data_IF_626133940524
#
_entry.id   IF_626133940524
#
_cell.length_a   1.000
_cell.length_b   1.000
_cell.length_c   1.000
_cell.angle_alpha   90.00
_cell.angle_beta   90.00
_cell.angle_gamma   90.00
#
_symmetry.space_group_name_H-M   'P 1'
#
loop_
_entity.id
_entity.type
_entity.pdbx_description
1 polymer ?
#
# COMPACT_ATOMS: atom_id res chain seq x y z
N UNK A 1 -44.07 -8.70 -47.78
CA UNK A 1 -43.23 -7.58 -46.48
C UNK A 1 -43.55 -7.68 -45.08
N UNK A 2 -44.77 -8.22 -44.91
CA UNK A 2 -44.77 -8.77 -43.78
C UNK A 2 -43.77 -9.12 -42.52
N UNK A 3 -42.64 -10.28 -43.21
CA UNK A 3 -41.50 -11.05 -42.59
C UNK A 3 -40.26 -10.38 -42.34
N UNK A 4 -40.06 -9.10 -43.06
CA UNK A 4 -38.99 -8.20 -42.80
C UNK A 4 -39.64 -7.69 -41.56
N UNK A 5 -40.53 -7.05 -41.77
CA UNK A 5 -40.66 -6.00 -40.24
C UNK A 5 -40.81 -6.70 -38.43
N UNK A 6 -41.11 -7.93 -38.89
CA UNK A 6 -40.81 -8.97 -37.55
C UNK A 6 -39.55 -9.57 -37.23
N UNK A 7 -39.07 -9.26 -38.30
CA UNK A 7 -37.50 -10.08 -37.68
C UNK A 7 -36.89 -8.98 -37.21
N UNK A 8 -37.07 -7.67 -37.43
CA UNK A 8 -36.43 -6.39 -37.43
C UNK A 8 -36.54 -5.68 -35.70
N UNK A 9 -38.13 -6.21 -35.28
CA UNK A 9 -39.09 -5.82 -34.26
C UNK A 9 -38.30 -7.30 -33.15
N UNK A 10 -38.20 -8.02 -33.62
CA UNK A 10 -37.28 -9.21 -32.65
C UNK A 10 -36.14 -8.78 -32.07
N UNK A 11 -35.16 -8.70 -32.90
CA UNK A 11 -33.69 -8.38 -33.15
C UNK A 11 -33.62 -6.50 -31.94
N UNK A 12 -34.40 -6.05 -32.51
CA UNK A 12 -34.44 -4.61 -31.52
C UNK A 12 -35.02 -4.96 -29.74
N UNK A 13 -35.97 -5.94 -29.81
CA UNK A 13 -36.67 -6.38 -28.33
C UNK A 13 -35.25 -6.86 -28.01
N UNK A 14 -34.59 -8.02 -28.41
CA UNK A 14 -33.44 -8.46 -27.73
C UNK A 14 -32.24 -7.90 -27.40
N UNK A 15 -32.36 -6.78 -28.45
CA UNK A 15 -30.90 -5.89 -27.97
C UNK A 15 -31.42 -4.86 -26.37
N UNK A 16 -32.55 -4.63 -26.35
CA UNK A 16 -33.27 -3.75 -25.23
C UNK A 16 -32.74 -4.61 -24.13
N UNK A 17 -33.49 -5.90 -24.44
CA UNK A 17 -33.46 -7.12 -23.31
C UNK A 17 -31.81 -7.25 -22.86
N UNK A 18 -31.19 -7.57 -23.51
CA UNK A 18 -29.68 -7.65 -23.21
C UNK A 18 -29.48 -6.26 -22.47
N UNK A 19 -29.12 -4.98 -23.00
CA UNK A 19 -28.80 -3.92 -22.56
C UNK A 19 -29.66 -3.76 -20.86
N UNK A 20 -30.69 -3.94 -20.91
CA UNK A 20 -31.52 -3.99 -19.38
C UNK A 20 -30.67 -4.73 -18.78
N UNK A 21 -30.57 -6.03 -19.00
CA UNK A 21 -30.03 -7.13 -17.85
C UNK A 21 -28.41 -6.76 -17.50
N UNK A 22 -27.68 -6.10 -18.53
CA UNK A 22 -25.76 -5.78 -18.34
C UNK A 22 -26.24 -4.95 -17.57
N UNK A 23 -27.25 -3.93 -17.67
CA UNK A 23 -27.67 -2.50 -16.49
C UNK A 23 -27.48 -3.31 -15.27
N UNK A 24 -28.77 -3.94 -15.35
CA UNK A 24 -29.14 -4.46 -13.47
C UNK A 24 -28.02 -5.28 -12.79
N UNK A 25 -27.35 -6.32 -13.94
CA UNK A 25 -26.23 -6.53 -13.48
C UNK A 25 -24.87 -5.86 -12.71
N UNK A 26 -24.25 -4.35 -13.40
CA UNK A 26 -23.32 -3.71 -12.86
C UNK A 26 -24.06 -3.45 -11.70
N UNK A 27 -25.04 -2.61 -11.44
CA UNK A 27 -25.96 -1.62 -10.93
C UNK A 27 -25.88 -2.80 -9.73
N UNK A 28 -26.52 -4.11 -9.29
CA UNK A 28 -26.00 -5.12 -8.53
C UNK A 28 -24.95 -5.21 -8.17
N UNK A 29 -23.86 -5.29 -9.27
CA UNK A 29 -22.41 -5.26 -8.50
C UNK A 29 -21.99 -4.58 -7.80
N UNK A 30 -22.16 -2.45 -8.33
CA UNK A 30 -21.45 -1.86 -7.66
C UNK A 30 -22.09 -1.44 -6.28
N UNK A 31 -23.38 -1.92 -6.19
CA UNK A 31 -23.97 -2.15 -4.38
C UNK A 31 -23.39 -3.39 -3.65
N UNK A 32 -23.09 -4.22 -4.25
CA UNK A 32 -22.17 -5.46 -3.29
C UNK A 32 -21.11 -4.58 -3.13
N UNK A 33 -20.23 -3.92 -4.02
CA UNK A 33 -19.28 -3.69 -3.86
C UNK A 33 -18.80 -2.76 -2.46
N UNK A 34 -20.13 -1.75 -2.76
CA UNK A 34 -20.59 -0.47 -1.75
C UNK A 34 -20.83 -1.06 -0.34
N UNK A 35 -22.00 -2.20 -0.26
CA UNK A 35 -22.32 -2.81 0.87
C UNK A 35 -21.20 -3.50 2.21
N UNK A 36 -20.24 -3.94 0.93
CA UNK A 36 -19.07 -5.17 1.32
C UNK A 36 -17.52 -3.93 2.23
N UNK A 37 -17.85 -2.51 1.28
CA UNK A 37 -16.48 -1.36 1.90
C UNK A 37 -17.45 -0.97 3.52
N UNK A 38 -18.94 -0.94 3.16
CA UNK A 38 -19.13 -0.18 4.58
C UNK A 38 -19.27 -1.24 5.60
N UNK A 39 -19.35 -2.43 5.38
CA UNK A 39 -19.12 -3.89 6.38
C UNK A 39 -17.62 -3.77 7.10
N UNK A 40 -16.52 -3.66 5.78
CA UNK A 40 -15.03 -3.83 5.88
C UNK A 40 -15.03 -2.47 7.22
N UNK A 41 -15.66 -1.28 6.80
CA UNK A 41 -15.07 -0.34 7.43
C UNK A 41 -15.66 -0.14 8.48
N UNK A 42 -16.75 -0.45 8.96
CA UNK A 42 -17.93 -0.96 9.82
C UNK A 42 -17.35 -1.57 10.97
N UNK A 43 -16.76 -3.09 10.81
CA UNK A 43 -15.94 -3.61 11.40
C UNK A 43 -14.48 -3.34 11.86
N UNK A 44 -13.70 -2.95 10.58
CA UNK A 44 -12.15 -2.46 11.06
C UNK A 44 -11.93 -0.83 11.65
N UNK A 45 -12.58 -0.07 11.62
CA UNK A 45 -12.93 1.12 12.36
C UNK A 45 -13.60 1.38 13.22
N UNK A 46 -13.88 0.93 14.18
CA UNK A 46 -15.43 0.00 15.28
C UNK A 46 -14.29 0.76 16.73
N UNK A 47 -13.19 0.89 16.66
CA UNK A 47 -11.98 1.25 18.06
C UNK A 47 -11.22 2.04 17.31
N UNK A 48 -11.22 3.35 17.99
CA UNK A 48 -9.85 4.49 17.96
C UNK A 48 -8.72 3.96 17.44
N UNK A 49 -7.87 4.90 16.91
CA UNK A 49 -6.72 4.61 16.47
C UNK A 49 -5.55 4.52 17.86
N UNK A 50 -5.03 2.75 17.46
CA UNK A 50 -3.95 3.06 18.57
C UNK A 50 -2.46 2.68 18.01
N UNK A 51 -2.65 2.22 17.36
CA UNK A 51 -1.29 2.19 16.24
C UNK A 51 -1.12 0.51 16.37
N UNK A 52 0.41 -0.02 15.93
CA UNK A 52 0.67 -1.74 15.96
C UNK A 52 1.55 -1.33 17.11
N UNK A 53 0.96 -2.42 18.21
CA UNK A 53 1.83 -2.32 19.54
C UNK A 53 2.60 -3.68 19.18
N UNK A 54 4.04 -3.85 20.57
CA UNK A 54 4.65 -4.87 20.61
C UNK A 54 4.43 -5.46 22.21
N UNK A 55 3.75 -6.53 22.16
CA UNK A 55 3.39 -7.33 23.73
C UNK A 55 2.58 -6.71 24.43
N UNK A 56 1.47 -5.93 23.84
CA UNK A 56 0.38 -5.25 24.47
C UNK A 56 0.66 -3.52 25.11
N UNK A 57 2.19 -2.95 24.67
CA UNK A 57 2.62 -1.75 24.85
C UNK A 57 2.68 -1.18 23.79
N UNK A 58 2.53 0.10 23.68
CA UNK A 58 2.41 1.48 23.15
C UNK A 58 4.19 1.87 23.73
N UNK A 59 4.94 2.02 22.81
CA UNK A 59 6.67 3.20 23.57
C UNK A 59 6.41 4.55 23.28
N UNK A 60 6.41 4.99 23.99
CA UNK A 60 6.05 6.48 23.93
C UNK A 60 7.08 7.38 23.40
N UNK A 61 7.69 8.57 23.14
CA UNK A 61 9.00 9.37 22.65
C UNK A 61 9.74 8.92 21.59
N UNK A 62 9.48 7.96 20.85
CA UNK A 62 9.91 7.31 19.84
C UNK A 62 10.16 8.06 19.00
N UNK A 63 9.24 9.43 18.55
CA UNK A 63 9.22 10.40 17.40
C UNK A 63 8.91 11.90 17.87
N UNK A 64 9.79 12.21 18.33
CA UNK A 64 10.04 13.56 18.88
C UNK A 64 9.57 14.68 17.58
N UNK A 65 9.17 15.60 17.57
CA UNK A 65 8.80 16.85 17.07
C UNK A 65 10.26 17.90 17.17
N UNK A 66 10.87 17.31 15.70
CA UNK A 66 12.30 17.73 15.38
C UNK A 66 12.61 18.52 14.02
N UNK A 67 13.26 19.19 14.15
CA UNK A 67 13.68 19.48 12.75
C UNK A 67 14.60 18.50 11.97
N UNK A 68 14.31 17.68 10.68
CA UNK A 68 15.18 16.85 10.14
C UNK A 68 16.33 17.58 9.14
N UNK A 69 16.45 18.82 9.06
CA UNK A 69 16.90 19.86 7.63
C UNK A 69 16.75 19.41 6.58
N UNK A 70 15.47 17.97 6.19
CA UNK A 70 15.09 18.14 5.02
C UNK A 70 13.83 18.52 4.51
N UNK A 71 13.81 19.57 2.97
CA UNK A 71 12.97 20.22 2.85
C UNK A 71 12.05 19.96 2.27
N UNK A 72 10.99 19.61 2.90
CA UNK A 72 9.07 19.35 2.26
C UNK A 72 8.46 20.72 1.12
N UNK A 73 9.39 21.86 1.12
CA UNK A 73 8.88 22.28 0.01
C UNK A 73 8.69 21.82 -1.25
N UNK A 74 9.09 21.00 -2.00
CA UNK A 74 8.44 20.37 -3.28
C UNK A 74 7.29 19.93 -3.27
N UNK A 75 7.11 18.97 -1.92
CA UNK A 75 5.60 18.12 -1.87
C UNK A 75 4.39 19.17 -1.65
N UNK A 76 4.95 20.22 -0.66
CA UNK A 76 4.12 21.39 -0.10
C UNK A 76 3.84 22.24 -1.80
N UNK A 77 4.48 22.44 -2.23
CA UNK A 77 4.11 22.78 -3.57
C UNK A 77 3.34 22.32 -4.76
N UNK A 78 3.92 20.82 -4.68
CA UNK A 78 3.00 20.21 -5.77
C UNK A 78 1.67 19.43 -5.24
N UNK A 79 1.55 19.39 -3.73
CA UNK A 79 -0.10 19.44 -3.54
C UNK A 79 -1.05 20.56 -3.23
N UNK A 80 0.04 21.74 -3.43
CA UNK A 80 -1.45 23.06 -3.74
C UNK A 80 -1.58 22.87 -5.26
N UNK A 81 -0.30 22.62 -5.88
CA UNK A 81 -0.82 22.64 -7.68
C UNK A 81 -1.72 21.67 -8.00
N UNK A 82 -1.64 20.44 -7.39
CA UNK A 82 -2.59 19.63 -7.27
C UNK A 82 -4.34 19.80 -7.14
N UNK A 83 -4.15 20.16 -5.88
CA UNK A 83 -5.68 20.62 -5.25
C UNK A 83 -6.21 22.05 -6.28
N UNK A 84 -5.15 22.72 -6.85
CA UNK A 84 -5.82 24.02 -7.50
C UNK A 84 -6.04 23.57 -8.88
N UNK A 85 -6.03 22.68 -9.54
CA UNK A 85 -6.05 21.69 -10.93
C UNK A 85 -7.62 21.33 -10.92
N UNK A 86 -7.92 20.91 -9.66
CA UNK A 86 -9.09 20.17 -9.35
C UNK A 86 -10.50 21.47 -9.60
N UNK A 87 -11.70 20.85 -9.97
CA UNK A 87 -12.76 21.33 -9.79
C UNK A 87 -13.02 21.34 -8.15
N UNK A 88 -14.17 22.24 -8.37
CA UNK A 88 -14.56 22.57 -6.85
C UNK A 88 -15.29 21.50 -6.42
N UNK A 89 -16.30 20.80 -7.59
CA UNK A 89 -16.99 19.54 -6.68
C UNK A 89 -15.73 18.26 -6.65
N UNK A 90 -14.77 18.36 -7.76
CA UNK A 90 -13.38 17.30 -7.27
C UNK A 90 -13.14 17.52 -5.72
N UNK A 91 -12.60 18.72 -5.55
CA UNK A 91 -11.87 19.55 -4.78
C UNK A 91 -12.85 18.98 -3.43
N UNK A 92 -13.99 19.37 -3.47
CA UNK A 92 -14.45 19.06 -2.17
C UNK A 92 -14.46 18.07 -1.52
N UNK A 93 -14.84 16.42 -2.68
CA UNK A 93 -14.34 14.88 -2.19
C UNK A 93 -13.13 14.49 -2.10
N UNK A 94 -12.27 15.30 -2.56
CA UNK A 94 -11.24 15.14 -1.96
C UNK A 94 -10.06 15.07 -1.09
N UNK A 95 -10.54 16.92 -1.01
CA UNK A 95 -9.54 17.55 0.58
C UNK A 95 -10.48 16.88 2.21
N UNK A 96 -10.32 16.48 3.15
CA UNK A 96 -10.70 16.35 4.27
C UNK A 96 -10.22 16.94 5.82
N UNK A 97 -10.23 16.66 6.56
CA UNK A 97 -9.88 17.36 7.97
C UNK A 97 -8.30 16.49 7.74
N UNK A 98 -7.50 17.30 8.91
CA UNK A 98 -5.98 16.62 9.16
C UNK A 98 -6.48 15.08 9.84
N UNK A 99 -7.02 15.30 10.64
CA UNK A 99 -7.39 13.87 11.54
C UNK A 99 -8.50 13.12 11.15
N UNK A 100 -9.51 13.81 10.42
CA UNK A 100 -10.43 12.54 9.20
C UNK A 100 -9.88 10.88 9.63
N UNK A 101 -11.04 10.44 9.38
CA UNK A 101 -11.14 9.28 9.64
C UNK A 101 -10.63 8.32 8.10
N UNK A 102 -11.04 9.28 7.47
CA UNK A 102 -10.53 8.82 5.85
C UNK A 102 -8.74 8.30 5.97
N UNK A 103 -8.06 8.65 6.75
CA UNK A 103 -6.41 8.00 6.51
C UNK A 103 -6.47 6.47 6.72
N UNK A 104 -7.39 6.38 7.45
CA UNK A 104 -7.90 4.82 7.82
C UNK A 104 -8.29 3.81 6.98
N UNK A 105 -9.27 4.56 5.93
CA UNK A 105 -9.83 4.13 4.74
C UNK A 105 -9.36 3.97 3.41
N UNK A 106 -8.15 2.75 3.85
CA UNK A 106 -7.59 2.39 2.70
C UNK A 106 -7.70 0.69 2.63
N UNK A 107 -7.65 0.04 1.20
CA UNK A 107 -7.85 -0.97 0.94
C UNK A 107 -7.44 -1.77 -0.55
N UNK A 108 -6.29 -2.54 0.03
CA UNK A 108 -5.65 -3.05 -1.29
C UNK A 108 -6.30 -3.61 -2.26
N UNK A 109 -7.60 -4.37 -2.08
CA UNK A 109 -8.64 -4.68 -2.80
C UNK A 109 -9.87 -4.01 -3.96
N UNK A 110 -9.53 -4.57 -5.25
CA UNK A 110 -9.98 -3.89 -6.05
C UNK A 110 -11.20 -3.14 -5.87
N UNK A 111 -12.25 -4.17 -5.33
CA UNK A 111 -13.98 -3.74 -4.66
C UNK A 111 -14.15 -2.67 -3.80
N UNK A 112 -13.16 -2.36 -3.31
CA UNK A 112 -13.53 -1.06 -2.32
C UNK A 112 -13.56 0.51 -3.11
N UNK A 113 -14.32 0.83 -2.55
CA UNK A 113 -15.19 1.96 -2.98
C UNK A 113 -14.38 3.05 -2.32
N UNK A 114 -14.14 4.02 -3.08
CA UNK A 114 -12.55 4.89 -3.03
C UNK A 114 -13.18 6.17 -2.61
N UNK A 115 -12.75 7.17 -2.22
CA UNK A 115 -12.98 8.63 -1.71
C UNK A 115 -12.12 9.22 -2.40
N UNK A 116 -11.91 10.34 -2.81
CA UNK A 116 -11.16 11.58 -3.37
C UNK A 116 -11.60 11.37 -5.12
N UNK A 117 -10.48 11.94 -5.76
CA UNK A 117 -10.17 11.86 -7.19
C UNK A 117 -9.79 10.63 -7.77
N UNK A 118 -10.36 9.89 -8.51
CA UNK A 118 -10.31 8.94 -9.80
C UNK A 118 -8.63 9.53 -10.43
N UNK A 119 -7.42 8.55 -10.91
CA UNK A 119 -7.08 9.18 -11.79
C UNK A 119 -7.81 8.58 -13.15
N UNK A 120 -8.98 7.69 -13.24
CA UNK A 120 -9.67 7.51 -14.26
C UNK A 120 -10.76 8.81 -14.97
N UNK A 121 -11.01 9.50 -14.31
CA UNK A 121 -12.07 10.55 -14.04
C UNK A 121 -10.70 11.72 -14.48
N UNK A 122 -9.35 12.02 -14.06
CA UNK A 122 -8.72 13.54 -14.56
C UNK A 122 -8.74 13.67 -15.59
N UNK A 123 -8.87 15.04 -15.90
CA UNK A 123 -8.11 15.25 -17.27
C UNK A 123 -6.81 15.10 -17.46
N UNK A 124 -5.89 15.59 -18.50
CA UNK A 124 -4.69 14.81 -18.62
C UNK A 124 -3.49 16.12 -17.99
N UNK A 125 -3.75 17.22 -17.85
CA UNK A 125 -3.16 18.04 -16.75
C UNK A 125 -3.48 17.93 -15.31
N UNK A 126 -4.64 17.47 -14.58
CA UNK A 126 -4.63 16.84 -13.52
C UNK A 126 -3.97 15.13 -13.00
N UNK A 127 -4.06 14.57 -14.10
CA UNK A 127 -3.43 13.83 -13.85
C UNK A 127 -1.80 13.96 -13.52
N UNK A 128 -1.46 14.62 -14.67
CA UNK A 128 -0.08 15.41 -14.57
C UNK A 128 0.21 15.77 -13.15
N UNK A 129 -0.42 16.52 -12.52
CA UNK A 129 -0.20 17.41 -11.36
C UNK A 129 -0.32 15.95 -10.36
N UNK A 130 -1.12 15.20 -10.43
CA UNK A 130 -1.28 14.01 -9.25
C UNK A 130 -0.42 13.52 -9.46
N UNK A 131 0.68 12.78 -10.82
CA UNK A 131 1.65 12.05 -10.60
C UNK A 131 3.02 13.40 -10.27
N UNK A 132 2.95 14.72 -10.27
CA UNK A 132 3.82 15.54 -9.94
C UNK A 132 3.88 15.80 -8.41
N UNK A 133 2.89 15.42 -7.36
CA UNK A 133 2.82 15.18 -6.33
C UNK A 133 3.55 13.73 -5.89
N UNK A 134 3.33 12.89 -6.49
CA UNK A 134 3.72 11.77 -6.01
C UNK A 134 5.32 11.69 -6.14
N UNK A 135 5.76 12.52 -7.41
CA UNK A 135 7.10 12.85 -8.04
C UNK A 135 8.04 13.59 -6.71
N UNK A 136 7.52 14.46 -5.95
CA UNK A 136 7.64 15.21 -5.29
C UNK A 136 7.77 14.26 -3.72
N UNK A 137 6.99 13.59 -3.68
CA UNK A 137 6.89 12.96 -2.53
C UNK A 137 7.42 11.46 -2.34
N UNK A 138 8.38 10.99 -3.49
CA UNK A 138 8.70 9.57 -3.41
C UNK A 138 10.42 9.96 -4.22
N UNK A 139 10.95 8.86 -4.02
CA UNK A 139 12.18 8.65 -4.93
C UNK A 139 11.97 8.00 -6.35
N UNK A 140 13.02 8.29 -7.21
CA UNK A 140 13.10 7.58 -8.26
C UNK A 140 11.90 6.75 -8.79
N UNK A 141 12.98 5.50 -7.44
CA UNK A 141 12.44 4.17 -7.19
C UNK A 141 11.16 3.82 -7.19
N UNK A 142 10.74 4.44 -5.92
CA UNK A 142 9.31 4.54 -5.07
C UNK A 142 8.57 5.07 -5.97
N UNK A 143 8.76 6.11 -7.23
CA UNK A 143 7.52 6.40 -8.01
C UNK A 143 7.56 5.53 -9.43
N UNK A 144 8.35 4.97 -9.98
CA UNK A 144 8.64 3.60 -10.67
C UNK A 144 8.30 2.35 -10.25
N UNK A 145 7.98 2.23 -9.20
CA UNK A 145 7.66 0.69 -8.36
C UNK A 145 5.85 1.25 -8.17
N UNK A 146 5.38 2.09 -7.78
CA UNK A 146 3.99 2.65 -7.74
C UNK A 146 3.23 2.73 -9.06
N UNK A 147 3.81 3.49 -9.93
CA UNK A 147 3.54 3.62 -11.45
C UNK A 147 3.52 1.62 -11.90
N UNK A 148 4.42 1.19 -11.92
CA UNK A 148 4.27 -0.35 -12.09
C UNK A 148 3.65 -0.97 -12.07
N UNK A 149 2.91 -0.72 -10.47
CA UNK A 149 2.06 -1.57 -9.75
C UNK A 149 0.94 -1.42 -10.88
N UNK A 150 0.28 -0.01 -11.01
CA UNK A 150 -0.31 0.43 -11.70
C UNK A 150 -0.41 0.18 -12.71
N UNK A 151 0.41 -0.33 -13.80
CA UNK A 151 0.35 -1.08 -14.82
C UNK A 151 0.39 -2.14 -15.01
N UNK A 152 0.72 -2.90 -13.67
CA UNK A 152 0.38 -4.59 -13.72
C UNK A 152 -1.14 -4.85 -13.41
N UNK A 153 -1.92 -3.81 -13.11
CA UNK A 153 -3.29 -3.95 -12.34
C UNK A 153 -3.84 -3.97 -13.90
N UNK A 154 -3.04 -3.11 -14.94
CA UNK A 154 -4.04 -3.23 -16.35
C UNK A 154 -3.42 -4.60 -17.28
N UNK A 155 -2.66 -5.27 -16.76
CA UNK A 155 -2.26 -6.67 -17.14
C UNK A 155 -2.80 -7.36 -16.59
N UNK A 156 -3.21 -7.21 -15.24
CA UNK A 156 -3.94 -8.18 -14.76
C UNK A 156 -5.46 -8.09 -15.56
N UNK A 157 -5.74 -6.94 -15.26
CA UNK A 157 -7.39 -6.84 -16.42
C UNK A 157 -7.12 -7.92 -17.95
N UNK A 158 -6.12 -7.43 -18.33
CA UNK A 158 -5.66 -8.16 -19.77
C UNK A 158 -6.19 -9.67 -19.63
N UNK A 159 -5.51 -10.60 -18.62
CA UNK A 159 -5.39 -11.75 -17.93
C UNK A 159 -6.46 -12.24 -17.63
N UNK A 160 -7.46 -11.32 -16.85
CA UNK A 160 -8.54 -11.43 -16.21
C UNK A 160 -9.80 -11.31 -17.17
N UNK A 161 -9.54 -12.19 -18.41
CA UNK A 161 -10.60 -12.32 -19.66
C UNK A 161 -11.37 -10.78 -19.79
N UNK A 162 -10.10 -9.15 -20.37
CA UNK A 162 -10.28 -7.80 -20.60
C UNK A 162 -11.06 -7.54 -19.52
N UNK A 163 -11.03 -7.73 -18.37
CA UNK A 163 -12.20 -7.05 -16.85
C UNK A 163 -11.24 -5.54 -16.46
N UNK A 164 -11.84 -4.61 -17.96
CA UNK A 164 -10.84 -3.14 -17.82
C UNK A 164 -11.80 -2.49 -16.68
N UNK A 165 -12.91 -3.01 -16.19
CA UNK A 165 -13.69 -2.28 -14.79
C UNK A 165 -13.80 -2.22 -13.60
N UNK A 166 -12.95 -3.79 -13.07
CA UNK A 166 -11.93 -4.13 -12.31
C UNK A 166 -10.68 -3.78 -11.79
N UNK A 167 -9.89 -3.82 -12.99
CA UNK A 167 -8.55 -3.79 -13.10
C UNK A 167 -7.82 -3.05 -14.41
N UNK A 168 -7.52 -2.00 -13.73
CA UNK A 168 -7.04 -1.00 -14.87
C UNK A 168 -5.99 0.19 -14.17
N UNK A 169 -5.06 0.19 -15.47
CA UNK A 169 -3.81 1.57 -14.88
C UNK A 169 -4.50 2.78 -14.00
N UNK A 170 -5.45 3.12 -14.72
CA UNK A 170 -5.80 4.60 -13.88
C UNK A 170 -7.11 4.28 -12.60
N UNK A 171 -7.12 3.45 -11.87
CA UNK A 171 -8.26 2.29 -11.04
C UNK A 171 -7.56 2.97 -9.46
N UNK A 172 -6.83 4.45 -9.38
CA UNK A 172 -6.40 4.37 -7.98
C UNK A 172 -7.21 6.06 -8.02
N UNK A 173 -7.31 6.86 -6.55
CA UNK A 173 -7.80 7.27 -6.31
C UNK A 173 -6.73 8.38 -5.36
N UNK A 174 -6.59 9.75 -5.17
CA UNK A 174 -5.96 10.70 -4.18
C UNK A 174 -7.17 11.09 -3.29
N UNK A 175 -6.61 11.48 -1.85
CA UNK A 175 -7.31 12.24 -1.49
C UNK A 175 -5.96 13.28 -0.50
N UNK A 176 -6.70 14.24 0.08
CA UNK A 176 -5.90 14.98 0.87
C UNK A 176 -6.27 15.65 1.90
N UNK A 177 -5.47 15.49 3.11
CA UNK A 177 -5.93 15.54 4.65
C UNK A 177 -5.19 16.63 4.69
N UNK A 178 -6.25 18.03 5.44
CA UNK A 178 -5.45 18.83 5.88
C UNK A 178 -5.13 20.08 4.55
N UNK A 179 -4.69 20.84 4.87
CA UNK A 179 -3.93 21.95 3.48
C UNK A 179 -2.54 21.85 3.23
N UNK A 180 -1.76 21.73 2.25
CA UNK A 180 -0.42 21.79 1.99
C UNK A 180 0.33 23.54 2.98
N UNK A 181 0.78 23.31 3.43
CA UNK A 181 1.22 24.29 4.66
C UNK A 181 2.83 24.04 4.67
N UNK A 182 3.84 25.04 5.76
CA UNK A 182 5.10 24.79 5.96
C UNK A 182 5.03 24.87 7.27
N UNK A 183 4.41 24.82 8.09
CA UNK A 183 4.33 24.78 9.80
C UNK A 183 2.71 23.99 10.00
N UNK A 184 1.52 23.79 9.47
CA UNK A 184 0.78 23.12 10.02
C UNK A 184 0.76 21.53 9.36
N UNK A 185 0.09 20.92 9.76
CA UNK A 185 0.14 19.19 9.83
C UNK A 185 -0.62 18.99 8.45
N UNK A 186 -0.24 18.18 7.33
CA UNK A 186 -1.31 17.76 6.12
C UNK A 186 -0.85 16.41 5.61
N UNK A 187 -1.29 16.12 4.73
CA UNK A 187 -0.73 15.22 3.94
C UNK A 187 -1.49 14.50 2.70
N UNK A 188 -1.26 13.23 2.02
CA UNK A 188 -2.29 12.91 1.24
C UNK A 188 -2.30 11.43 1.20
N UNK A 189 -2.88 10.55 0.49
CA UNK A 189 -2.79 9.41 0.38
C UNK A 189 -3.45 8.92 -1.03
N UNK A 190 -2.89 7.59 -1.44
CA UNK A 190 -2.70 6.90 -2.99
C UNK A 190 -3.65 5.73 -2.59
N UNK A 191 -4.89 5.49 -2.61
CA UNK A 191 -5.45 4.37 -2.36
C UNK A 191 -5.90 3.55 -3.71
N UNK A 192 -5.32 2.28 -3.93
CA UNK A 192 -6.17 1.58 -5.01
C UNK A 192 -5.05 -0.06 -4.91
N UNK A 193 -6.09 -1.11 -6.00
CA UNK A 193 -5.57 -2.06 -5.95
C UNK A 193 -4.04 -2.30 -6.07
N UNK A 194 -3.57 -3.33 -4.90
CA UNK A 194 -2.15 -3.48 -4.68
C UNK A 194 -1.38 -1.99 -4.30
N UNK A 195 -1.66 -0.76 -4.56
CA UNK A 195 -1.03 0.68 -4.27
C UNK A 195 -1.37 1.25 -3.26
N UNK A 196 -1.21 1.85 -2.23
CA UNK A 196 -1.55 2.18 -1.03
C UNK A 196 -0.16 3.70 -0.48
N UNK A 197 -0.25 4.32 -0.28
CA UNK A 197 0.71 5.34 0.43
C UNK A 197 -0.02 6.07 1.01
N UNK A 198 0.50 6.51 2.33
CA UNK A 198 -0.11 7.37 3.31
C UNK A 198 1.18 8.16 3.49
N UNK A 199 0.95 9.75 3.14
CA UNK A 199 2.23 10.29 3.22
C UNK A 199 1.58 11.70 3.63
N UNK A 200 2.50 12.24 5.74
CA UNK A 200 1.83 12.49 6.48
C UNK A 200 3.08 13.60 6.49
N UNK A 201 2.94 15.03 6.89
CA UNK A 201 3.76 16.22 6.74
C UNK A 201 3.58 17.14 7.75
N UNK A 202 4.69 17.36 8.62
CA UNK A 202 4.46 18.30 9.78
C UNK A 202 6.06 19.34 10.18
N UNK A 203 6.06 20.22 9.10
CA UNK A 203 6.99 20.83 8.94
C UNK A 203 8.08 20.38 8.14
N UNK A 204 9.35 19.67 8.66
CA UNK A 204 9.93 18.99 7.39
C UNK A 204 10.52 17.64 7.96
N UNK A 205 9.33 17.18 8.76
CA UNK A 205 9.34 15.56 9.49
C UNK A 205 8.25 15.48 8.06
N UNK A 206 8.27 13.95 7.67
CA UNK A 206 7.49 12.98 6.89
C UNK A 206 7.53 11.72 7.77
N UNK A 207 5.99 11.64 7.57
CA UNK A 207 5.71 9.75 7.66
C UNK A 207 5.16 9.02 6.50
N UNK A 208 6.04 7.94 6.14
CA UNK A 208 4.84 7.49 4.93
C UNK A 208 4.94 5.79 5.56
N UNK A 209 3.43 5.86 6.30
CA UNK A 209 2.69 4.78 6.36
C UNK A 209 1.56 5.11 7.02
N UNK A 210 0.82 3.40 7.46
CA UNK A 210 1.36 2.32 6.28
C UNK A 210 1.55 2.61 4.55
N UNK A 211 1.88 1.86 4.03
CA UNK A 211 2.30 1.86 2.91
C UNK A 211 2.25 0.56 2.48
N UNK A 212 1.35 0.00 1.41
CA UNK A 212 1.13 -1.25 1.07
C UNK A 212 1.60 -1.18 -0.65
N UNK A 213 2.36 -2.08 -0.91
CA UNK A 213 2.36 -2.52 -2.35
C UNK A 213 2.80 -3.71 -2.66
N UNK A 214 1.88 -3.72 -3.89
CA UNK A 214 1.71 -5.35 -3.76
C UNK A 214 2.05 -5.79 -5.70
N UNK A 215 1.54 -7.28 -6.38
CA UNK A 215 0.86 -7.43 -7.64
C UNK A 215 0.29 -8.57 -7.58
N UNK A 216 -0.61 -8.57 -8.30
CA UNK A 216 -1.00 -10.46 -9.26
C UNK A 216 -1.31 -9.83 -10.66
N UNK A 217 -0.21 -10.33 -11.28
CA UNK A 217 1.39 -10.93 -11.42
C UNK A 217 1.92 -9.81 -10.93
N UNK A 218 2.91 -10.09 -10.35
CA UNK A 218 4.33 -9.22 -9.92
C UNK A 218 5.25 -9.02 -11.59
N UNK A 219 4.89 -9.59 -12.54
CA UNK A 219 5.63 -9.75 -13.83
C UNK A 219 4.83 -10.00 -14.80
N UNK A 220 4.70 -9.28 -15.62
CA UNK A 220 3.86 -9.13 -16.98
C UNK A 220 4.71 -9.91 -18.03
N UNK A 221 4.61 -10.87 -18.78
CA UNK A 221 5.03 -11.80 -19.91
C UNK A 221 4.95 -11.45 -20.94
N UNK A 222 4.05 -10.85 -21.01
CA UNK A 222 2.91 -9.98 -22.26
C UNK A 222 2.12 -8.84 -22.20
N UNK A 223 1.20 -8.62 -23.15
CA UNK A 223 0.45 -7.20 -22.76
C UNK A 223 0.99 -6.33 -23.81
N UNK A 224 0.18 -5.09 -23.03
CA UNK A 224 0.55 -3.72 -22.88
C UNK A 224 2.12 -3.48 -22.50
N UNK A 225 1.62 -3.99 -21.44
CA UNK A 225 2.93 -3.76 -20.18
C UNK A 225 4.15 -4.95 -20.14
N UNK A 226 4.13 -5.57 -21.30
CA UNK A 226 5.49 -6.48 -21.29
C UNK A 226 6.68 -6.23 -21.04
N UNK A 227 6.92 -6.57 -19.82
CA UNK A 227 8.41 -6.45 -19.23
C UNK A 227 8.69 -5.93 -17.95
N UNK A 228 7.15 -5.33 -17.62
CA UNK A 228 7.07 -4.73 -16.10
C UNK A 228 7.40 -5.43 -14.88
N UNK A 229 8.13 -5.44 -14.21
CA UNK A 229 8.07 -6.44 -13.18
C UNK A 229 8.57 -6.11 -12.00
N UNK A 230 8.13 -6.29 -10.26
CA UNK A 230 7.79 -5.54 -9.04
C UNK A 230 8.21 -6.13 -7.98
N UNK A 231 8.87 -5.62 -6.92
CA UNK A 231 9.27 -6.49 -5.69
C UNK A 231 10.26 -7.78 -5.88
N UNK A 232 10.80 -7.97 -7.22
CA UNK A 232 11.91 -8.63 -7.37
C UNK A 232 13.01 -8.86 -6.43
N UNK A 233 13.18 -7.45 -6.25
CA UNK A 233 14.66 -7.19 -5.04
C UNK A 233 14.19 -7.46 -3.61
N UNK A 234 12.77 -7.31 -3.03
CA UNK A 234 12.49 -7.44 -1.85
C UNK A 234 12.95 -8.91 -1.71
N UNK A 235 12.37 -9.95 -2.52
CA UNK A 235 12.13 -11.32 -2.77
C UNK A 235 13.32 -11.86 -2.60
N UNK A 236 14.55 -11.33 -3.33
CA UNK A 236 15.54 -12.19 -4.43
C UNK A 236 16.52 -11.82 -3.05
N UNK A 237 16.52 -10.30 -2.34
CA UNK A 237 17.11 -9.84 -1.19
C UNK A 237 17.00 -10.59 0.38
N UNK A 238 15.51 -10.51 0.44
CA UNK A 238 15.53 -11.29 1.72
C UNK A 238 15.91 -13.09 1.53
N UNK A 239 15.30 -13.89 0.46
CA UNK A 239 16.13 -14.92 0.56
C UNK A 239 17.45 -14.95 0.52
N UNK A 240 17.94 -14.25 -0.11
CA UNK A 240 19.49 -13.86 0.22
C UNK A 240 19.91 -14.01 1.81
N UNK A 241 19.13 -12.75 2.29
CA UNK A 241 19.40 -12.53 3.66
C UNK A 241 19.48 -13.57 4.87
N UNK A 242 18.10 -14.76 4.50
CA UNK A 242 18.31 -15.65 5.31
C UNK A 242 18.60 -16.85 4.98
N UNK A 243 19.42 -17.01 3.77
CA UNK A 243 20.21 -17.95 3.24
C UNK A 243 21.89 -17.85 4.26
N UNK A 244 21.96 -16.33 3.99
CA UNK A 244 23.26 -15.87 5.06
C UNK A 244 23.51 -16.22 6.22
N UNK A 245 22.21 -16.48 6.92
CA UNK A 245 21.99 -16.93 8.46
C UNK A 245 22.96 -18.38 8.67
N UNK A 246 23.81 -18.20 9.95
CA UNK A 246 24.06 -19.58 10.25
C UNK A 246 22.83 -20.42 10.59
N UNK A 247 23.32 -21.82 10.96
CA UNK A 247 22.41 -22.99 11.00
C UNK A 247 21.57 -22.98 11.93
N UNK A 248 22.30 -22.07 13.58
CA UNK A 248 21.36 -21.62 14.11
C UNK A 248 20.71 -20.48 13.94
N UNK A 249 20.90 -19.60 13.62
CA UNK A 249 20.55 -18.34 13.24
C UNK A 249 19.30 -18.43 12.44
N UNK A 250 19.40 -19.38 11.31
CA UNK A 250 18.10 -19.87 10.32
C UNK A 250 17.40 -20.22 11.07
N UNK A 251 17.65 -21.52 12.02
CA UNK A 251 16.59 -22.36 12.66
C UNK A 251 15.57 -21.77 13.28
N UNK A 252 16.14 -20.37 14.31
CA UNK A 252 15.79 -18.99 14.82
C UNK A 252 14.25 -18.59 14.49
N UNK A 253 15.32 -18.10 12.77
CA UNK A 253 14.25 -17.13 12.26
C UNK A 253 13.15 -17.70 11.36
N UNK A 254 13.22 -19.36 11.21
CA UNK A 254 12.17 -20.22 10.45
C UNK A 254 11.46 -20.23 11.23
N UNK A 255 9.93 -19.64 11.98
CA UNK A 255 8.90 -20.05 12.89
C UNK A 255 7.77 -21.35 12.52
N UNK A 256 8.20 -21.16 10.81
CA UNK A 256 7.37 -22.84 10.52
C UNK A 256 8.24 -22.73 8.66
N UNK A 257 8.39 -24.22 8.51
CA UNK A 257 9.11 -24.63 7.42
C UNK A 257 8.10 -24.16 5.67
N UNK A 258 6.57 -24.25 6.26
CA UNK A 258 5.42 -24.59 5.12
C UNK A 258 4.42 -23.42 4.93
N UNK A 259 4.92 -22.81 3.98
CA UNK A 259 3.68 -21.61 3.90
C UNK A 259 2.69 -22.13 3.27
N UNK A 260 1.41 -22.08 3.41
CA UNK A 260 0.10 -22.25 2.82
C UNK A 260 -1.09 -21.60 3.04
N UNK A 261 -0.80 -20.07 2.87
CA UNK A 261 -2.47 -19.29 2.96
C UNK A 261 -1.42 -17.72 2.93
N UNK A 262 -2.33 -16.93 3.16
CA UNK A 262 -2.10 -15.78 3.61
C UNK A 262 -1.17 -15.18 5.14
N UNK A 263 -0.70 -14.36 5.61
CA UNK A 263 0.04 -14.41 6.31
C UNK A 263 0.95 -13.01 6.47
N UNK A 264 0.35 -12.14 6.42
CA UNK A 264 0.16 -10.68 6.45
C UNK A 264 -1.22 -10.61 7.60
N UNK A 265 -0.59 -9.57 8.38
CA UNK A 265 -1.33 -9.11 9.68
C UNK A 265 -1.46 -7.81 9.98
N UNK A 266 -0.33 -6.80 9.17
CA UNK A 266 -1.02 -5.61 9.02
C UNK A 266 -1.50 -4.78 7.86
N UNK A 267 -2.03 -5.56 6.95
CA UNK A 267 -3.11 -4.89 6.14
C UNK A 267 -4.30 -4.10 6.53
N UNK A 268 -5.13 -3.66 5.28
CA UNK A 268 -5.91 -2.84 5.16
C UNK A 268 -7.03 -3.44 6.74
N UNK A 269 -7.20 -1.94 7.23
CA UNK A 269 -7.88 -2.31 8.47
C UNK A 269 -7.40 -2.67 10.31
N UNK A 270 -6.30 -3.12 9.56
CA UNK A 270 -5.57 -3.72 10.91
C UNK A 270 -4.80 -2.71 11.23
N UNK A 271 -5.54 -1.47 12.11
CA UNK A 271 -4.22 -0.60 12.85
C UNK A 271 -4.18 -0.64 14.17
N UNK A 272 -4.92 -1.51 14.54
CA UNK A 272 -4.94 -2.03 16.20
C UNK A 272 -4.47 -3.43 16.30
N UNK A 273 -3.17 -3.73 15.82
CA UNK A 273 -2.44 -5.43 16.11
C UNK A 273 -1.73 -5.23 16.91
N UNK A 274 -1.60 -6.48 17.84
CA UNK A 274 -0.64 -6.57 18.79
C UNK A 274 0.34 -7.71 18.19
N UNK A 275 1.55 -7.28 18.23
CA UNK A 275 2.64 -8.17 17.81
C UNK A 275 3.40 -8.89 18.92
N UNK A 276 3.73 -10.17 18.73
CA UNK A 276 4.70 -10.49 19.66
C UNK A 276 6.52 -10.81 18.71
N UNK A 277 7.05 -10.62 19.99
CA UNK A 277 8.58 -10.95 19.11
C UNK A 277 8.81 -12.04 18.81
N UNK A 278 8.97 -12.27 17.56
CA UNK A 278 9.33 -13.86 17.33
C UNK A 278 10.25 -14.07 16.23
N UNK A 279 10.87 -15.46 16.08
CA UNK A 279 11.89 -15.41 14.93
C UNK A 279 13.13 -15.27 15.73
N UNK A 280 14.08 -14.90 15.11
CA UNK A 280 15.48 -14.35 14.66
C UNK A 280 15.62 -12.58 15.65
N UNK A 281 16.03 -12.84 16.70
CA UNK A 281 16.62 -11.68 17.47
C UNK A 281 17.81 -10.88 16.63
N UNK A 282 17.99 -9.62 15.83
CA UNK A 282 19.11 -8.98 15.24
C UNK A 282 20.38 -8.69 15.87
N UNK A 283 19.95 -8.27 17.68
CA UNK A 283 21.39 -8.32 18.08
C UNK A 283 22.10 -9.36 18.39
N UNK A 284 21.51 -10.64 17.36
CA UNK A 284 22.72 -12.26 17.52
C UNK A 284 23.27 -11.77 16.14
N UNK A 285 23.70 -11.22 15.68
CA UNK A 285 23.95 -11.02 13.99
C UNK A 285 24.98 -10.45 14.38
N UNK A 286 25.92 -10.89 13.17
CA UNK A 286 27.22 -10.19 12.90
C UNK A 286 26.94 -8.63 12.27
N UNK A 287 28.10 -7.84 12.33
CA UNK A 287 28.34 -6.70 11.80
C UNK A 287 27.51 -6.60 10.60
N UNK A 288 28.34 -8.08 9.45
CA UNK A 288 27.88 -7.75 7.85
C UNK A 288 26.48 -8.19 7.86
N UNK A 289 25.55 -9.48 8.88
CA UNK A 289 24.35 -9.49 8.40
C UNK A 289 23.28 -8.67 9.00
N UNK A 290 23.61 -7.34 10.10
CA UNK A 290 23.24 -6.28 10.40
C UNK A 290 22.74 -5.64 9.28
N UNK A 291 23.81 -5.23 8.22
CA UNK A 291 24.23 -4.42 7.48
C UNK A 291 23.32 -5.03 5.92
N UNK A 292 23.23 -6.14 6.00
CA UNK A 292 22.29 -6.83 4.24
C UNK A 292 20.87 -6.53 4.84
N UNK A 293 20.26 -6.47 5.96
CA UNK A 293 19.45 -6.32 6.70
C UNK A 293 18.70 -5.33 7.04
N UNK A 294 19.13 -4.13 6.88
CA UNK A 294 19.22 -3.17 6.87
C UNK A 294 19.39 -2.49 5.53
N UNK A 295 20.08 -2.96 4.34
CA UNK A 295 19.56 -2.87 2.71
C UNK A 295 18.69 -3.83 2.56
N UNK A 296 18.14 -4.55 2.87
CA UNK A 296 16.48 -5.07 2.88
C UNK A 296 15.59 -4.32 2.80
N UNK A 297 15.51 -3.86 4.20
CA UNK A 297 14.47 -2.78 5.05
C UNK A 297 14.44 -1.37 4.41
N UNK A 298 15.84 -0.80 3.46
CA UNK A 298 16.22 0.21 2.81
C UNK A 298 15.49 0.30 1.13
N UNK A 299 15.12 -1.24 1.21
CA UNK A 299 14.10 -1.54 -0.29
C UNK A 299 12.33 -1.16 -0.11
N UNK A 300 12.22 -0.79 1.32
CA UNK A 300 10.37 -0.08 1.62
C UNK A 300 11.04 1.36 1.71
N UNK A 301 11.71 1.04 3.29
CA UNK A 301 11.82 2.78 3.30
C UNK A 301 12.58 3.90 2.34
N UNK A 302 13.48 3.52 1.27
CA UNK A 302 13.48 3.91 0.04
C UNK A 302 12.50 4.50 -0.86
N UNK A 303 11.32 3.58 -0.82
CA UNK A 303 10.36 4.27 -1.79
C UNK A 303 9.89 5.59 -1.60
N UNK A 304 10.15 6.35 -0.21
CA UNK A 304 9.91 7.82 -0.06
C UNK A 304 11.12 8.68 -0.29
N UNK A 305 11.29 9.93 -0.57
CA UNK A 305 12.16 10.93 -1.21
C UNK A 305 13.45 10.53 -0.25
N UNK A 306 14.71 10.55 -1.20
CA UNK A 306 15.75 10.12 -0.91
C UNK A 306 16.45 10.79 0.64
N UNK A 307 16.02 11.93 1.25
CA UNK A 307 16.11 12.82 1.81
C UNK A 307 15.46 12.43 3.21
N UNK A 308 14.22 11.98 3.28
CA UNK A 308 13.40 11.23 4.03
C UNK A 308 13.76 9.79 4.55
N UNK A 309 13.68 9.53 3.62
CA UNK A 309 14.54 7.71 3.47
C UNK A 309 15.66 7.62 4.19
N UNK A 310 16.46 8.64 4.11
CA UNK A 310 17.93 8.59 5.01
C UNK A 310 17.34 8.85 6.90
N UNK A 311 17.00 9.97 6.80
CA UNK A 311 16.31 10.19 8.54
C UNK A 311 15.66 9.01 9.02
N UNK A 312 14.72 8.44 8.17
CA UNK A 312 13.65 7.24 7.96
C UNK A 312 14.53 6.12 8.77
N UNK A 313 15.51 6.02 7.83
CA UNK A 313 16.73 4.73 8.18
C UNK A 313 17.85 4.73 8.71
N UNK A 314 18.10 6.08 9.51
CA UNK A 314 18.98 6.12 10.75
C UNK A 314 18.10 5.74 11.92
N UNK A 315 17.14 6.28 12.20
CA UNK A 315 15.65 6.03 13.12
C UNK A 315 15.94 4.15 13.08
N UNK A 316 15.83 3.91 11.81
CA UNK A 316 16.13 2.39 12.10
C UNK A 316 16.95 1.63 12.25
N UNK A 317 18.21 2.00 12.06
CA UNK A 317 19.54 1.50 12.67
C UNK A 317 19.77 1.61 13.95
N UNK A 318 18.96 2.81 14.72
CA UNK A 318 19.43 3.51 16.38
C UNK A 318 18.33 2.42 17.35
N UNK A 319 17.59 1.81 16.62
CA UNK A 319 16.86 0.70 17.16
C UNK A 319 16.71 -1.18 16.51
N UNK A 320 18.09 -0.76 15.46
CA UNK A 320 18.56 -2.27 14.61
C UNK A 320 18.57 -3.73 15.58
N UNK A 321 19.13 -3.02 17.15
CA UNK A 321 19.76 -4.62 18.22
C UNK A 321 18.22 -5.08 18.90
N UNK A 322 17.33 -3.95 19.06
CA UNK A 322 15.64 -4.36 19.14
C UNK A 322 14.82 -5.05 17.82
N UNK A 323 15.41 -5.31 16.76
CA UNK A 323 14.81 -5.94 15.40
C UNK A 323 14.79 -7.20 15.69
N UNK A 324 13.48 -7.81 15.25
CA UNK A 324 13.41 -9.25 14.95
C UNK A 324 13.19 -9.49 13.57
N UNK A 325 13.64 -10.50 13.34
CA UNK A 325 13.12 -11.39 11.98
C UNK A 325 12.60 -12.63 12.06
N UNK A 326 11.21 -12.94 11.16
CA UNK A 326 10.75 -13.84 11.01
C UNK A 326 10.42 -14.29 9.74
N UNK A 327 10.36 -16.33 9.56
CA UNK A 327 10.23 -16.46 8.35
C UNK A 327 9.23 -17.66 8.09
N UNK A 328 8.64 -17.83 7.55
CA UNK A 328 7.63 -18.93 6.67
C UNK A 328 7.54 -19.12 5.39
N UNK A 329 8.31 -20.42 5.54
CA UNK A 329 8.47 -21.00 3.98
C UNK A 329 9.83 -21.33 3.61
N UNK A 330 9.91 -22.48 2.33
CA UNK A 330 11.12 -22.94 2.18
C UNK A 330 11.74 -21.49 1.87
N UNK A 331 13.60 -21.94 1.57
CA UNK A 331 14.71 -21.31 1.58
C UNK A 331 15.82 -21.33 0.36
N UNK A 332 14.51 -22.79 -0.92
CA UNK A 332 15.44 -22.29 -2.15
C UNK A 332 14.79 -21.90 -3.30
N UNK A 333 15.64 -21.36 -4.23
CA UNK A 333 15.40 -20.29 -5.09
C UNK A 333 13.76 -19.73 -5.60
N UNK A 334 12.99 -21.67 -6.03
CA UNK A 334 11.89 -21.14 -6.30
C UNK A 334 10.75 -21.18 -4.79
N UNK A 335 11.52 -21.29 -3.73
CA UNK A 335 10.18 -21.48 -2.50
C UNK A 335 9.14 -19.94 -2.89
N UNK A 336 8.24 -20.62 -2.08
CA UNK A 336 7.30 -19.90 -1.95
C UNK A 336 7.51 -18.91 -0.05
N UNK A 337 6.96 -17.75 0.23
CA UNK A 337 7.62 -17.22 1.68
C UNK A 337 6.81 -16.25 2.58
N UNK A 338 6.77 -16.22 3.41
CA UNK A 338 6.35 -14.95 3.91
C UNK A 338 8.10 -14.51 4.99
N UNK A 339 8.09 -13.05 4.77
CA UNK A 339 8.82 -12.83 6.10
C UNK A 339 8.54 -11.83 6.74
N UNK A 340 8.79 -11.15 8.20
CA UNK A 340 8.46 -10.26 8.83
C UNK A 340 9.52 -9.50 9.85
N UNK A 341 10.03 -8.04 9.67
CA UNK A 341 11.19 -7.40 10.24
C UNK A 341 10.16 -6.13 11.37
N UNK A 342 10.65 -6.82 12.33
CA UNK A 342 9.32 -6.07 13.83
C UNK A 342 10.18 -5.39 14.27
N UNK A 343 10.56 -3.80 14.74
CA UNK A 343 11.54 -2.84 15.78
C UNK A 343 9.99 -2.20 16.00
N UNK A 344 10.66 -1.17 16.98
CA UNK A 344 9.74 -0.47 17.85
C UNK A 344 9.29 0.90 16.34
N UNK A 345 10.18 1.31 15.66
CA UNK A 345 10.28 1.66 14.58
C UNK A 345 9.69 1.58 13.25
N UNK A 346 9.84 0.13 12.67
CA UNK A 346 9.51 -0.44 11.61
C UNK A 346 8.91 -2.06 12.02
N UNK A 347 7.42 -1.72 11.17
CA UNK A 347 7.32 -3.19 10.43
C UNK A 347 7.72 -3.13 9.32
N UNK A 348 7.79 -4.64 8.60
CA UNK A 348 7.66 -4.84 7.35
C UNK A 348 7.11 -6.47 7.20
N UNK A 349 6.38 -6.53 6.43
CA UNK A 349 5.80 -7.98 5.73
C UNK A 349 5.77 -7.89 4.18
N UNK A 350 6.49 -9.13 3.90
CA UNK A 350 6.14 -9.67 2.68
C UNK A 350 5.36 -11.18 2.46
N UNK A 351 4.74 -11.06 1.69
CA UNK A 351 3.97 -12.36 1.68
C UNK A 351 3.65 -12.72 0.12
N UNK A 352 4.34 -14.12 -0.64
CA UNK A 352 3.36 -14.80 -1.40
C UNK A 352 2.37 -15.46 -0.76
N UNK A 353 1.34 -15.18 -1.61
CA UNK A 353 0.06 -15.14 -1.65
C UNK A 353 -0.86 -16.09 -2.43
N UNK A 354 -1.46 -17.00 -2.01
CA UNK A 354 -2.51 -17.70 -3.17
C UNK A 354 -2.89 -17.02 -4.49
N UNK A 355 -3.44 -17.15 -5.55
CA UNK A 355 -3.98 -16.41 -7.07
C UNK A 355 -5.10 -15.69 -6.31
N UNK A 356 -5.97 -14.89 -6.69
CA UNK A 356 -7.26 -14.19 -6.37
C UNK A 356 -7.81 -14.24 -7.75
N UNK A 357 -7.26 -13.03 -8.59
CA UNK A 357 -8.37 -12.64 -10.13
C UNK A 357 -7.39 -14.18 -11.86
N UNK A 358 -6.46 -14.59 -10.78
CA UNK A 358 -5.44 -15.56 -12.16
C UNK A 358 -5.86 -16.77 -11.46
N UNK A 359 -6.98 -17.65 -10.50
CA UNK A 359 -7.61 -18.82 -10.15
C UNK A 359 -7.56 -19.70 -11.70
N UNK A 360 -7.47 -19.13 -12.74
CA UNK A 360 -8.11 -20.15 -13.77
C UNK A 360 -6.36 -20.38 -14.30
N UNK A 361 -5.76 -19.51 -14.06
CA UNK A 361 -4.42 -19.64 -14.78
C UNK A 361 -3.10 -20.48 -13.91
N UNK A 362 -3.29 -20.14 -12.28
CA UNK A 362 -2.85 -20.74 -11.39
C UNK A 362 -3.26 -21.53 -9.84
N UNK A 363 -2.56 -22.66 -9.82
CA UNK A 363 -3.15 -23.67 -8.75
C UNK A 363 -3.63 -22.56 -7.49
N UNK A 364 -4.36 -23.27 -6.70
CA UNK A 364 -4.84 -22.59 -5.48
C UNK A 364 -3.86 -22.43 -4.50
N UNK A 365 -2.52 -22.06 -4.31
CA UNK A 365 -1.88 -22.37 -3.29
C UNK A 365 -0.64 -20.85 -3.24
N UNK A 366 -0.12 -20.17 -2.16
CA UNK A 366 0.98 -19.27 -2.86
C UNK A 366 1.80 -19.49 -3.51
N UNK A 367 1.96 -18.51 -4.47
CA UNK A 367 2.67 -18.66 -5.77
C UNK A 367 3.51 -17.21 -5.93
N UNK A 368 4.77 -17.08 -6.46
CA UNK A 368 5.75 -15.77 -6.79
C UNK A 368 4.90 -15.02 -7.35
N UNK A 369 3.89 -15.29 -8.14
CA UNK A 369 3.33 -14.12 -8.97
C UNK A 369 2.38 -13.36 -8.20
N UNK A 370 2.11 -13.66 -6.96
CA UNK A 370 1.32 -12.84 -6.21
C UNK A 370 2.00 -12.58 -4.95
N UNK A 371 1.59 -11.18 -5.25
CA UNK A 371 3.45 -10.60 -3.74
C UNK A 371 1.80 -9.80 -3.11
N UNK A 372 2.26 -9.33 -2.02
CA UNK A 372 2.10 -8.57 -0.92
C UNK A 372 2.98 -8.00 0.30
N UNK A 373 3.08 -7.04 0.26
CA UNK A 373 4.22 -5.96 1.03
C UNK A 373 3.71 -4.81 1.58
N UNK A 374 3.73 -4.94 2.94
CA UNK A 374 3.27 -3.83 4.16
C UNK A 374 4.90 -3.47 5.01
N UNK A 375 4.56 -2.04 4.82
CA UNK A 375 5.29 -0.91 5.44
C UNK A 375 4.96 -0.64 6.25
N UNK A 376 4.57 -0.36 7.88
CA UNK A 376 4.40 0.35 9.01
C UNK A 376 5.31 0.84 10.03
N UNK A 377 4.41 1.85 10.91
CA UNK A 377 5.48 2.41 11.97
C UNK A 377 4.77 2.16 13.09
N UNK A 378 5.08 1.03 13.74
CA UNK A 378 4.86 0.88 15.16
C UNK A 378 4.62 2.07 16.35
N UNK A 379 4.03 1.47 17.13
CA UNK A 379 3.93 2.75 18.50
C UNK A 379 3.31 3.97 18.23
N UNK A 380 2.42 3.96 17.23
CA UNK A 380 1.24 4.73 17.53
C UNK A 380 1.47 5.52 16.11
N UNK A 381 2.88 5.83 15.60
CA UNK A 381 2.86 6.77 14.72
C UNK A 381 2.86 6.69 12.92
N UNK A 382 2.25 5.54 12.48
CA UNK A 382 1.14 5.39 11.41
C UNK A 382 0.32 6.25 10.80
N UNK A 383 0.39 6.89 10.15
CA UNK A 383 -0.46 8.23 9.52
C UNK A 383 0.03 9.70 10.08
N UNK A 384 1.14 9.36 10.35
CA UNK A 384 2.00 10.65 11.68
C UNK A 384 1.21 10.89 12.59
N UNK A 385 0.26 9.74 13.34
CA UNK A 385 -0.68 10.03 14.48
C UNK A 385 0.06 10.88 15.78
N UNK A 386 1.17 10.11 15.82
CA UNK A 386 1.92 10.47 17.00
C UNK A 386 2.67 11.99 17.15
N UNK A 387 2.93 12.07 16.08
CA UNK A 387 3.40 13.59 15.64
C UNK A 387 2.19 14.57 15.81
N UNK A 388 0.98 14.11 15.62
CA UNK A 388 -0.05 15.09 15.27
C UNK A 388 -0.65 15.42 16.19
N UNK A 389 -0.43 14.13 17.39
CA UNK A 389 -0.80 14.65 18.77
C UNK A 389 0.04 15.48 19.73
N UNK A 390 1.31 14.92 18.76
CA UNK A 390 2.33 16.37 20.10
C UNK A 390 2.15 17.63 19.63
N UNK A 391 1.56 18.19 18.04
CA UNK A 391 1.54 19.40 17.63
C UNK A 391 0.22 19.81 17.94
N UNK A 392 -0.83 19.22 18.91
CA UNK A 392 -1.82 19.76 19.29
C UNK A 392 -1.88 19.88 20.87
N UNK A 393 -0.65 19.16 21.53
CA UNK A 393 -0.72 19.39 22.81
C UNK A 393 0.53 20.97 23.12
N UNK A 394 1.31 20.93 22.14
CA UNK A 394 2.20 22.37 21.72
C UNK A 394 1.23 23.64 21.18
N UNK A 395 0.03 23.05 20.19
CA UNK A 395 -0.69 23.95 19.71
C UNK A 395 -1.78 23.92 19.91
N UNK A 396 -2.75 24.47 20.60
CA UNK A 396 -4.29 24.25 21.13
C UNK A 396 -4.75 24.67 20.76
N UNK A 397 -5.54 24.75 19.57
CA UNK A 397 -6.71 24.88 18.59
C UNK A 397 -8.13 25.23 19.05
#
# INVERSE_FOLDING_TARGET
MFRSALAVAIVSLLSLCSATFVISQAVDRQERFRQRSIAAETEGLNEPFRGVSIGDEIRPGLFPIRSTGVSTEPVRFAGKAFLNSLTSEQRQRTQFAIDDAEWRKWMNQHFYVRQGVGFDEMTSAQREAAIDLMRASLSARGLKLTRDIMRLNHTLGELAHDNFEEYGEWLYWITVMGTPSAGEPWGWQLDGHHAIINYFVLGDQVVMSPMFVGSEPVVADSGKFAGTRVLQGEQDRALAFVNSLRPEQRSAAIIRGSKKRFENVGEAFRDNIDLDRVGLRVEDLSGVQKGQLLELIRLYVGNMDDGHAEVKMDEVAEYIDDTWFAWIGGTEDDSVFYYRILSPVVLIEFDHQPPIALRHIYPNVPIRQHIHAVLRTPNGNDYGKDLLRQHYEQHPH
#
